data_IF_287455006177
#
_entry.id   IF_287455006177
#
_cell.length_a   1.000
_cell.length_b   1.000
_cell.length_c   1.000
_cell.angle_alpha   90.00
_cell.angle_beta   90.00
_cell.angle_gamma   90.00
#
_symmetry.space_group_name_H-M   'P 1'
#
loop_
_entity.id
_entity.type
_entity.pdbx_description
1 polymer ?
#
# COMPACT_ATOMS: atom_id res chain seq x y z
N UNK A 1 -5.29 3.72 -19.46
CA UNK A 1 -4.46 3.17 -19.39
C UNK A 1 -3.30 3.23 -18.23
N UNK A 2 -2.94 2.22 -17.19
CA UNK A 2 -1.67 2.80 -16.54
C UNK A 2 -0.16 1.89 -17.07
N UNK A 3 0.65 2.26 -16.91
CA UNK A 3 1.79 1.67 -17.07
C UNK A 3 1.83 0.05 -16.34
N UNK A 4 3.03 -0.94 -16.59
CA UNK A 4 3.52 -1.35 -16.27
C UNK A 4 5.42 -1.40 -16.23
N UNK A 5 6.22 -2.56 -14.94
CA UNK A 5 7.20 -2.28 -15.64
C UNK A 5 7.75 -3.69 -16.34
N UNK A 6 8.28 -3.36 -17.11
CA UNK A 6 9.26 -4.27 -17.50
C UNK A 6 10.87 -5.41 -17.23
N UNK A 7 10.32 -6.75 -16.82
CA UNK A 7 11.39 -6.93 -16.08
C UNK A 7 12.23 -7.61 -17.44
N UNK A 8 13.82 -8.21 -17.22
CA UNK A 8 14.31 -8.61 -18.32
C UNK A 8 14.78 -9.93 -18.25
N UNK A 9 14.53 -10.55 -17.31
CA UNK A 9 14.55 -12.18 -17.05
C UNK A 9 16.48 -12.26 -16.77
N UNK A 10 17.17 -11.32 -16.24
CA UNK A 10 18.32 -11.53 -15.94
C UNK A 10 18.98 -10.97 -14.69
N UNK A 11 18.77 -9.64 -14.66
CA UNK A 11 19.22 -8.77 -12.74
C UNK A 11 18.20 -8.17 -12.28
N UNK A 12 17.21 -8.02 -13.51
CA UNK A 12 15.61 -7.19 -12.73
C UNK A 12 15.16 -7.67 -11.46
N UNK A 13 15.10 -7.30 -10.26
CA UNK A 13 13.83 -7.65 -9.27
C UNK A 13 13.91 -6.31 -8.13
N UNK A 14 12.59 -6.12 -7.64
CA UNK A 14 12.57 -5.35 -6.85
C UNK A 14 12.71 -5.84 -5.26
N UNK A 15 13.74 -5.47 -4.71
CA UNK A 15 13.77 -5.44 -3.01
C UNK A 15 12.40 -5.12 -2.12
N UNK A 16 11.68 -5.43 -1.48
CA UNK A 16 10.55 -4.87 -0.59
C UNK A 16 11.20 -4.67 0.45
N UNK A 17 11.09 -3.32 1.55
CA UNK A 17 10.93 -4.01 3.09
C UNK A 17 10.05 -4.47 4.17
N UNK A 18 9.37 -5.54 3.40
CA UNK A 18 7.96 -6.25 3.86
C UNK A 18 8.29 -6.99 4.70
N UNK A 19 7.64 -7.40 5.70
CA UNK A 19 7.87 -8.68 6.29
C UNK A 19 6.30 -9.40 6.23
N UNK A 20 6.08 -10.67 6.13
CA UNK A 20 4.60 -11.28 5.87
C UNK A 20 4.51 -12.66 6.94
N UNK A 21 3.23 -12.27 7.87
CA UNK A 21 3.42 -12.75 9.04
C UNK A 21 1.93 -13.89 9.20
N UNK A 22 1.81 -14.80 9.77
CA UNK A 22 0.29 -15.05 10.20
C UNK A 22 -0.09 -15.21 8.44
N UNK A 23 -1.39 -14.97 8.37
CA UNK A 23 -2.12 -15.16 7.30
C UNK A 23 -1.57 -14.46 6.45
N UNK A 24 -1.98 -14.61 5.03
CA UNK A 24 -1.70 -13.63 3.85
C UNK A 24 -2.28 -13.95 2.76
N UNK A 25 -1.82 -12.50 1.70
CA UNK A 25 -2.16 -12.95 0.20
C UNK A 25 -1.23 -12.17 -0.37
N UNK A 26 -0.96 -12.63 -1.99
CA UNK A 26 0.07 -12.33 -2.53
C UNK A 26 -0.38 -11.97 -3.67
N UNK A 27 -1.00 -11.14 -4.56
CA UNK A 27 -1.22 -10.94 -5.56
C UNK A 27 -0.85 -9.91 -6.81
N UNK A 28 -0.74 -10.05 -8.26
CA UNK A 28 -0.42 -9.45 -9.31
C UNK A 28 -0.92 -9.62 -10.35
N UNK A 29 -1.23 -8.58 -11.43
CA UNK A 29 -1.51 -8.98 -12.73
C UNK A 29 0.15 -8.99 -13.56
N UNK A 30 0.22 -10.27 -14.53
CA UNK A 30 1.61 -10.71 -14.92
C UNK A 30 1.41 -10.79 -16.69
N UNK A 31 2.48 -10.54 -17.37
CA UNK A 31 1.94 -10.82 -18.96
C UNK A 31 3.42 -11.36 -19.12
N UNK A 32 4.30 -12.71 -18.88
CA UNK A 32 5.61 -12.91 -19.33
C UNK A 32 5.51 -13.09 -20.39
N UNK A 33 7.05 -12.84 -20.94
CA UNK A 33 7.21 -13.03 -22.15
C UNK A 33 8.45 -14.72 -21.99
N UNK A 34 8.39 -15.15 -21.40
CA UNK A 34 8.91 -16.36 -20.89
C UNK A 34 8.58 -17.00 -19.47
N UNK A 35 8.01 -18.85 -19.65
CA UNK A 35 7.86 -19.52 -18.68
C UNK A 35 8.53 -20.33 -18.54
N UNK A 36 9.16 -20.60 -19.25
CA UNK A 36 10.21 -22.03 -18.95
C UNK A 36 11.23 -22.08 -17.56
N UNK A 37 11.53 -22.86 -16.79
CA UNK A 37 12.22 -22.97 -16.22
C UNK A 37 11.49 -22.35 -14.68
N UNK A 38 12.25 -21.35 -13.72
CA UNK A 38 11.34 -21.32 -12.81
C UNK A 38 11.35 -19.67 -12.71
N UNK A 39 10.46 -18.89 -13.36
CA UNK A 39 10.72 -17.19 -13.54
C UNK A 39 9.86 -17.22 -11.91
N UNK A 40 10.23 -16.18 -11.00
CA UNK A 40 9.63 -15.72 -9.79
C UNK A 40 8.74 -14.71 -9.94
N UNK A 41 7.84 -14.50 -9.18
CA UNK A 41 6.58 -13.51 -9.53
C UNK A 41 7.02 -12.60 -7.51
N UNK A 42 6.04 -12.76 -6.93
CA UNK A 42 6.27 -12.87 -5.60
C UNK A 42 6.96 -13.95 -3.95
N UNK A 43 8.17 -13.55 -4.32
CA UNK A 43 8.79 -14.55 -3.33
C UNK A 43 9.66 -13.78 -2.16
N UNK A 44 9.49 -14.67 -1.16
CA UNK A 44 10.55 -14.24 0.15
C UNK A 44 11.79 -15.89 0.14
N UNK A 45 12.01 -15.83 1.35
CA UNK A 45 13.70 -16.29 1.64
C UNK A 45 12.79 -17.65 1.88
N UNK A 46 11.51 -17.75 1.96
CA UNK A 46 10.64 -19.04 2.52
C UNK A 46 9.60 -18.95 1.82
N UNK A 47 8.73 -17.95 1.47
CA UNK A 47 7.66 -18.11 0.82
C UNK A 47 7.23 -17.92 -0.56
N UNK A 48 6.48 -18.73 -1.31
CA UNK A 48 7.36 -18.61 -2.88
C UNK A 48 5.95 -18.26 -3.53
N UNK A 49 5.88 -17.33 -4.71
CA UNK A 49 4.84 -17.25 -5.73
C UNK A 49 5.35 -17.33 -7.12
N UNK A 50 5.65 -18.13 -7.95
CA UNK A 50 6.03 -18.58 -8.76
C UNK A 50 5.41 -19.09 -10.36
N UNK A 51 6.18 -19.48 -11.30
CA UNK A 51 6.01 -19.94 -12.78
C UNK A 51 6.86 -21.33 -12.31
N UNK A 52 6.53 -22.67 -12.58
CA UNK A 52 7.43 -23.73 -12.93
C UNK A 52 6.78 -24.57 -14.56
N UNK A 53 7.94 -24.34 -15.50
CA UNK A 53 7.65 -24.64 -17.02
C UNK A 53 6.25 -24.14 -17.44
N UNK A 54 5.79 -22.79 -17.58
CA UNK A 54 4.22 -22.53 -16.95
C UNK A 54 3.66 -23.15 -16.47
N UNK A 55 3.59 -23.63 -15.32
CA UNK A 55 2.43 -23.96 -14.18
C UNK A 55 2.39 -23.34 -13.11
N UNK A 56 1.81 -22.50 -12.44
CA UNK A 56 1.60 -21.66 -11.68
C UNK A 56 1.91 -22.11 -10.24
N UNK A 57 2.87 -22.00 -9.13
CA UNK A 57 2.75 -22.75 -7.96
C UNK A 57 3.21 -21.49 -6.68
N UNK A 58 2.72 -22.24 -5.52
CA UNK A 58 3.14 -21.51 -4.72
C UNK A 58 3.54 -22.51 -3.52
N UNK A 59 4.03 -21.95 -2.14
CA UNK A 59 4.40 -22.94 -1.30
C UNK A 59 5.42 -22.35 0.05
N UNK A 60 5.77 -22.90 1.26
CA UNK A 60 6.51 -22.62 1.63
C UNK A 60 7.70 -23.32 1.89
N UNK A 61 9.13 -23.38 2.44
CA UNK A 61 10.36 -23.77 2.52
C UNK A 61 10.39 -25.23 3.00
N UNK A 62 9.93 -25.32 4.30
CA UNK A 62 9.21 -26.49 5.06
C UNK A 62 8.88 -27.51 4.23
N UNK A 63 8.15 -27.21 2.83
CA UNK A 63 7.42 -28.79 2.23
C UNK A 63 8.02 -28.82 0.69
N UNK A 64 8.86 -27.51 0.49
CA UNK A 64 9.53 -27.80 -0.90
C UNK A 64 9.17 -27.23 -1.42
N UNK A 65 8.30 -26.06 -1.38
CA UNK A 65 7.98 -24.65 -2.26
C UNK A 65 7.23 -25.02 -3.01
N UNK A 66 6.39 -25.93 -3.27
CA UNK A 66 5.63 -26.59 -4.40
C UNK A 66 4.17 -27.52 -3.50
N UNK A 67 3.59 -26.65 -3.02
CA UNK A 67 2.75 -27.11 -1.90
C UNK A 67 1.39 -27.33 -3.25
N UNK A 68 1.12 -26.46 -3.44
CA UNK A 68 0.24 -26.00 -4.60
C UNK A 68 0.27 -25.67 -5.63
N UNK A 69 -0.57 -26.51 -6.43
CA UNK A 69 0.02 -26.49 -7.95
C UNK A 69 -0.90 -26.45 -8.77
N UNK A 70 -0.95 -25.45 -9.43
CA UNK A 70 -2.68 -25.25 -10.70
C UNK A 70 -2.36 -26.45 -11.38
N UNK A 71 -3.56 -27.84 -11.68
CA UNK A 71 -3.83 -28.42 -12.32
C UNK A 71 -3.40 -28.37 -13.54
N UNK A 72 -3.96 -27.26 -14.10
CA UNK A 72 -4.70 -26.53 -14.87
C UNK A 72 -3.75 -26.31 -16.37
N UNK A 73 -4.07 -24.90 -17.18
CA UNK A 73 -3.85 -24.89 -18.31
C UNK A 73 -2.26 -24.09 -18.19
N UNK A 74 -1.61 -24.23 -18.72
CA UNK A 74 -0.05 -23.27 -18.56
C UNK A 74 -0.24 -22.06 -18.31
N UNK A 75 0.22 -20.49 -18.01
CA UNK A 75 0.32 -19.35 -18.10
C UNK A 75 0.94 -18.93 -19.77
N UNK A 76 0.01 -18.30 -20.02
CA UNK A 76 0.11 -17.74 -21.57
C UNK A 76 0.89 -16.92 -21.50
N UNK A 77 2.06 -16.82 -22.57
CA UNK A 77 3.03 -15.79 -22.73
C UNK A 77 2.21 -14.91 -23.74
N UNK A 78 2.91 -13.54 -23.42
CA UNK A 78 2.00 -11.97 -24.07
C UNK A 78 1.04 -11.85 -23.54
N UNK A 79 0.40 -12.71 -22.81
CA UNK A 79 -1.11 -12.11 -22.13
C UNK A 79 -1.68 -12.16 -20.79
N UNK A 80 -1.49 -10.76 -20.15
CA UNK A 80 -1.94 -10.30 -18.77
C UNK A 80 -2.93 -11.68 -17.92
N UNK A 81 -2.74 -11.98 -17.30
CA UNK A 81 -2.74 -13.27 -15.94
C UNK A 81 -3.10 -12.45 -14.80
N UNK A 82 -3.91 -12.70 -14.38
CA UNK A 82 -4.04 -12.03 -12.80
C UNK A 82 -4.00 -13.03 -12.35
N UNK A 83 -2.81 -13.42 -11.23
CA UNK A 83 -2.52 -14.38 -10.22
C UNK A 83 -2.52 -14.02 -8.62
N UNK A 84 -2.98 -14.74 -7.91
CA UNK A 84 -2.85 -15.09 -6.64
C UNK A 84 -2.79 -16.07 -6.00
N UNK A 85 -2.02 -15.90 -4.62
CA UNK A 85 -2.28 -17.59 -3.72
C UNK A 85 -2.63 -16.09 -2.06
N UNK A 86 -3.35 -16.84 -1.30
CA UNK A 86 -3.93 -16.87 0.01
C UNK A 86 -3.29 -17.80 0.76
N UNK A 87 -2.68 -17.27 2.02
CA UNK A 87 -3.02 -18.69 2.94
C UNK A 87 -3.41 -17.81 4.44
N UNK A 88 -3.70 -19.07 5.21
CA UNK A 88 -4.43 -18.55 6.34
C UNK A 88 -3.64 -19.60 7.26
N UNK A 89 -3.19 -19.33 8.43
CA UNK A 89 -2.25 -19.24 9.22
C UNK A 89 -2.99 -20.14 10.33
N UNK A 90 -4.20 -20.14 10.76
CA UNK A 90 -4.76 -20.72 11.34
C UNK A 90 -5.24 -22.21 11.04
N UNK A 91 -6.08 -22.18 10.04
CA UNK A 91 -6.38 -23.60 9.23
C UNK A 91 -5.40 -24.50 8.34
N UNK A 92 -4.29 -23.54 8.45
CA UNK A 92 -2.95 -24.11 7.23
C UNK A 92 -3.56 -24.54 5.58
N UNK A 93 -4.32 -23.69 5.48
CA UNK A 93 -4.84 -23.66 4.13
C UNK A 93 -3.96 -22.85 2.93
N UNK A 94 -3.90 -23.21 2.08
CA UNK A 94 -3.21 -22.28 0.97
C UNK A 94 -3.86 -22.38 -0.15
N UNK A 95 -4.03 -21.29 -1.19
CA UNK A 95 -5.36 -21.28 -2.44
C UNK A 95 -4.19 -20.31 -3.42
N UNK A 96 -3.68 -21.18 -4.39
CA UNK A 96 -3.79 -20.73 -6.05
C UNK A 96 -5.34 -19.84 -6.32
N UNK A 97 -4.99 -18.80 -7.16
CA UNK A 97 -6.14 -18.29 -8.32
C UNK A 97 -5.61 -18.03 -9.20
N UNK A 98 -6.00 -18.06 -10.23
CA UNK A 98 -5.83 -17.15 -11.62
C UNK A 98 -7.01 -16.56 -12.37
N UNK A 99 -6.79 -15.47 -12.78
CA UNK A 99 -7.69 -14.73 -13.70
C UNK A 99 -9.22 -14.66 -12.30
N UNK A 100 -8.66 -14.48 -11.06
CA UNK A 100 -9.80 -14.43 -9.71
C UNK A 100 -10.54 -15.71 -9.54
N UNK A 101 -10.11 -16.57 -10.18
CA UNK A 101 -10.57 -17.87 -9.83
C UNK A 101 -9.51 -18.89 -9.17
N UNK A 102 -10.51 -19.19 -8.10
CA UNK A 102 -9.65 -20.21 -7.05
C UNK A 102 -9.15 -21.53 -8.39
N UNK A 103 -7.93 -21.83 -8.08
CA UNK A 103 -7.41 -22.96 -9.59
C UNK A 103 -6.93 -23.90 -8.63
N UNK A 104 -6.36 -24.22 -7.68
CA UNK A 104 -5.99 -25.60 -6.60
C UNK A 104 -5.88 -25.09 -5.17
N UNK A 105 -5.93 -25.73 -4.26
CA UNK A 105 -5.63 -25.94 -2.84
C UNK A 105 -4.51 -26.57 -1.94
N UNK A 106 -3.81 -26.30 -0.61
CA UNK A 106 -3.68 -27.27 -0.21
C UNK A 106 -3.72 -27.06 1.46
N UNK A 107 -3.62 -28.44 2.07
CA UNK A 107 -3.84 -27.80 3.82
C UNK A 107 -2.84 -28.14 4.50
N UNK A 108 -3.11 -28.27 5.51
CA UNK A 108 -2.08 -28.28 6.75
C UNK A 108 -0.62 -27.49 7.06
N UNK A 109 -0.95 -26.62 5.48
CA UNK A 109 0.86 -26.41 5.73
C UNK A 109 0.93 -25.32 7.12
N UNK A 110 2.17 -25.38 7.48
CA UNK A 110 2.45 -24.75 8.83
C UNK A 110 2.94 -23.32 8.21
N UNK A 111 2.94 -22.08 8.89
CA UNK A 111 3.21 -20.92 9.14
C UNK A 111 4.55 -20.35 9.12
N UNK A 112 4.80 -19.37 7.81
CA UNK A 112 6.37 -19.38 8.05
C UNK A 112 6.24 -17.50 8.24
N UNK A 113 7.15 -16.52 8.98
CA UNK A 113 7.53 -15.33 8.68
C UNK A 113 8.32 -15.23 7.82
N UNK A 114 8.01 -14.08 6.96
CA UNK A 114 9.05 -14.17 5.59
C UNK A 114 9.34 -12.96 6.50
N UNK A 115 10.76 -12.86 6.76
CA UNK A 115 11.79 -11.35 6.63
C UNK A 115 12.03 -10.61 5.68
N UNK A 116 11.99 -10.99 4.35
CA UNK A 116 12.06 -10.37 3.37
C UNK A 116 11.35 -10.64 2.34
N UNK A 117 11.11 -9.51 1.33
CA UNK A 117 10.09 -10.05 0.28
C UNK A 117 10.53 -8.84 -1.39
N UNK A 118 10.65 -10.32 -2.37
CA UNK A 118 11.09 -9.94 -3.54
C UNK A 118 10.10 -9.75 -4.98
N UNK A 119 10.33 -8.83 -5.42
CA UNK A 119 9.37 -8.66 -6.89
C UNK A 119 10.68 -9.56 -7.95
N UNK A 120 10.46 -10.26 -9.01
CA UNK A 120 10.69 -10.64 -10.09
C UNK A 120 11.98 -11.81 -10.13
N UNK A 121 12.34 -12.42 -8.82
CA UNK A 121 13.45 -12.93 -8.31
C UNK A 121 13.11 -13.92 -7.33
N UNK A 122 14.02 -15.30 -7.32
CA UNK A 122 14.15 -15.86 -5.94
C UNK A 122 15.94 -16.31 -5.69
N UNK A 123 16.02 -15.93 -4.55
CA UNK A 123 18.25 -15.82 -3.94
C UNK A 123 18.61 -16.01 -5.20
N UNK A 124 18.99 -14.98 -5.42
CA UNK A 124 19.61 -14.10 -6.83
C UNK A 124 19.81 -15.42 -8.20
N UNK A 125 19.05 -16.11 -8.09
CA UNK A 125 18.34 -16.77 -9.85
C UNK A 125 16.82 -16.54 -9.88
N UNK A 126 16.47 -17.10 -10.82
CA UNK A 126 15.02 -17.88 -11.42
C UNK A 126 14.47 -16.44 -11.64
N UNK A 127 14.71 -15.50 -12.50
CA UNK A 127 14.41 -14.21 -12.93
C UNK A 127 12.80 -14.54 -13.58
N UNK A 128 12.45 -13.08 -13.33
CA UNK A 128 10.76 -12.93 -14.11
C UNK A 128 11.27 -12.48 -15.66
N UNK A 129 10.88 -12.71 -16.60
CA UNK A 129 11.13 -11.96 -17.65
C UNK A 129 9.72 -11.63 -18.31
N UNK A 130 9.42 -10.59 -18.32
CA UNK A 130 7.83 -9.71 -19.04
C UNK A 130 7.76 -8.94 -18.09
N UNK A 131 6.34 -8.64 -18.21
CA UNK A 131 5.76 -7.07 -17.73
C UNK A 131 4.77 -7.73 -16.33
N UNK A 132 5.09 -6.70 -15.57
CA UNK A 132 3.92 -6.60 -13.73
C UNK A 132 3.25 -5.34 -13.65
N UNK A 133 2.40 -5.52 -12.62
CA UNK A 133 1.66 -4.68 -12.66
C UNK A 133 0.40 -5.04 -12.10
N UNK A 134 0.26 -4.10 -10.65
CA UNK A 134 -0.85 -3.81 -9.70
C UNK A 134 -0.54 -5.12 -8.79
N UNK A 135 0.79 -4.97 -8.25
CA UNK A 135 1.05 -6.11 -7.27
C UNK A 135 0.79 -5.27 -6.24
N UNK A 136 -0.15 -6.57 -5.22
CA UNK A 136 -0.70 -6.18 -3.62
C UNK A 136 -0.05 -6.99 -2.99
N UNK A 137 0.21 -6.85 -1.86
CA UNK A 137 0.40 -7.48 -0.29
C UNK A 137 -0.34 -7.61 0.90
N UNK A 138 -0.91 -8.33 1.17
CA UNK A 138 -1.77 -8.44 2.74
C UNK A 138 -1.62 -9.51 3.67
N UNK A 139 -2.00 -8.56 4.43
CA UNK A 139 -1.42 -9.21 6.17
C UNK A 139 -2.67 -10.14 6.19
N UNK A 140 -3.51 -10.78 5.55
CA UNK A 140 -4.71 -11.04 6.27
C UNK A 140 -5.51 -12.60 4.50
N UNK A 141 -5.67 -13.38 5.26
CA UNK A 141 -6.31 -14.03 3.68
C UNK A 141 -7.63 -13.84 3.20
N UNK A 142 -7.23 -13.16 2.07
CA UNK A 142 -8.38 -12.40 1.05
C UNK A 142 -9.41 -14.13 0.73
N UNK A 143 -10.87 -13.65 0.61
CA UNK A 143 -11.62 -14.65 0.31
C UNK A 143 -11.50 -14.14 -1.68
N UNK A 144 -12.27 -15.34 -1.94
CA UNK A 144 -12.47 -15.99 -3.10
C UNK A 144 -13.31 -14.80 -4.33
N UNK A 145 -13.47 -14.10 -3.71
CA UNK A 145 -14.90 -13.44 -3.75
C UNK A 145 -14.15 -11.99 -3.93
N UNK A 146 -13.13 -10.79 -3.03
CA UNK A 146 -12.58 -10.14 -2.82
C UNK A 146 -11.36 -10.53 -4.03
N UNK A 147 -10.64 -11.40 -4.18
CA UNK A 147 -9.59 -11.62 -5.19
C UNK A 147 -10.56 -11.08 -6.50
N UNK A 148 -11.67 -11.87 -6.55
CA UNK A 148 -12.40 -11.88 -7.75
C UNK A 148 -13.03 -10.18 -8.75
N UNK A 149 -13.24 -9.57 -6.98
CA UNK A 149 -14.23 -8.56 -7.10
C UNK A 149 -12.15 -7.34 -7.67
N UNK A 150 -11.27 -7.83 -6.69
CA UNK A 150 -10.42 -6.68 -6.51
C UNK A 150 -9.78 -6.62 -7.75
N UNK A 151 -9.41 -7.88 -8.49
CA UNK A 151 -8.67 -7.83 -9.53
C UNK A 151 -8.99 -7.01 -10.59
N UNK A 152 -9.68 -6.75 -10.78
CA UNK A 152 -10.61 -5.64 -12.15
C UNK A 152 -10.16 -4.27 -11.76
N UNK A 153 -10.11 -3.82 -10.55
CA UNK A 153 -10.10 -1.97 -10.17
C UNK A 153 -9.07 -2.51 -9.24
N UNK A 154 -8.56 -0.53 -9.17
CA UNK A 154 -7.74 -0.40 -8.16
C UNK A 154 -8.69 -0.52 -6.56
N UNK A 155 -7.78 -0.80 -5.51
CA UNK A 155 -8.09 -0.72 -4.55
C UNK A 155 -7.78 -0.15 -3.46
N UNK A 156 -8.89 0.91 -2.62
CA UNK A 156 -8.37 1.72 -1.71
C UNK A 156 -6.75 1.42 -1.55
N UNK A 157 -6.07 2.71 -1.03
CA UNK A 157 -4.76 2.67 -0.74
C UNK A 157 -4.42 2.05 0.48
N UNK A 158 -5.44 2.11 1.62
CA UNK A 158 -5.41 2.02 2.90
C UNK A 158 -6.47 1.16 3.23
N UNK A 159 -6.90 0.08 2.37
CA UNK A 159 -7.72 -0.93 2.68
C UNK A 159 -7.06 -1.56 4.00
N UNK A 160 -7.70 -2.40 4.45
CA UNK A 160 -7.65 -3.10 6.07
C UNK A 160 -7.05 -4.38 5.44
N UNK A 161 -5.88 -4.61 6.33
CA UNK A 161 -5.43 -5.79 5.59
C UNK A 161 -4.14 -5.08 4.94
N UNK A 162 -4.19 -4.64 3.69
CA UNK A 162 -3.30 -4.47 2.51
C UNK A 162 -2.15 -4.02 3.41
N UNK A 163 -0.78 -3.88 2.99
CA UNK A 163 0.31 -4.18 3.61
C UNK A 163 1.64 -3.52 2.80
N UNK A 164 1.12 -3.57 1.39
CA UNK A 164 1.79 -2.64 -0.13
C UNK A 164 0.83 -3.29 -1.02
N UNK A 165 1.29 -1.70 -1.57
CA UNK A 165 0.52 -1.98 -3.06
C UNK A 165 1.23 -0.95 -3.93
N UNK A 166 1.89 -1.48 -5.15
CA UNK A 166 2.46 -1.07 -6.22
C UNK A 166 2.07 -1.07 -7.05
N UNK A 167 1.39 0.39 -7.70
CA UNK A 167 0.48 0.40 -8.70
C UNK A 167 1.39 0.38 -10.91
N UNK A 168 2.56 0.45 -10.19
CA UNK A 168 3.73 0.31 -11.34
C UNK A 168 2.99 1.98 -12.19
N UNK A 169 2.62 2.70 -11.89
CA UNK A 169 1.99 4.01 -13.10
C UNK A 169 3.02 5.51 -12.13
N UNK A 170 4.48 5.23 -11.61
CA UNK A 170 4.92 6.52 -11.39
C UNK A 170 5.96 7.01 -12.36
N UNK A 171 6.39 6.12 -13.25
CA UNK A 171 7.53 6.15 -14.75
C UNK A 171 6.72 7.23 -15.55
N UNK A 172 7.36 7.04 -16.85
CA UNK A 172 6.61 7.66 -18.12
C UNK A 172 7.45 6.18 -19.36
N UNK A 173 6.70 5.62 -19.75
CA UNK A 173 6.72 4.43 -20.59
C UNK A 173 7.41 4.47 -21.93
N UNK A 174 9.00 4.26 -21.71
CA UNK A 174 9.66 4.00 -23.30
C UNK A 174 10.80 4.97 -22.84
N UNK A 175 10.19 6.48 -21.68
CA UNK A 175 11.41 7.48 -21.27
C UNK A 175 12.50 7.10 -20.77
N UNK A 176 13.13 8.05 -20.42
CA UNK A 176 14.41 8.05 -19.32
C UNK A 176 13.98 8.09 -18.37
N UNK A 177 13.53 7.31 -17.43
CA UNK A 177 13.66 6.65 -16.16
C UNK A 177 14.72 6.48 -14.95
N UNK A 178 15.96 6.89 -15.01
CA UNK A 178 17.04 6.68 -15.02
C UNK A 178 17.80 7.47 -13.42
N UNK A 179 16.41 8.26 -12.85
CA UNK A 179 16.32 8.71 -11.65
C UNK A 179 15.56 7.98 -10.63
N UNK A 180 14.48 6.96 -11.23
CA UNK A 180 13.46 6.31 -10.66
C UNK A 180 14.27 4.83 -10.03
N UNK A 181 14.81 5.46 -8.54
CA UNK A 181 15.84 3.98 -8.02
C UNK A 181 14.87 3.21 -6.98
N UNK A 182 13.10 3.69 -6.58
CA UNK A 182 12.32 3.41 -5.79
C UNK A 182 10.51 3.42 -6.63
N UNK A 183 10.51 1.97 -6.47
CA UNK A 183 9.08 1.50 -6.81
C UNK A 183 8.11 2.11 -5.37
N UNK A 184 7.44 3.05 -5.90
CA UNK A 184 6.47 3.84 -5.06
C UNK A 184 5.44 2.66 -4.21
N UNK A 185 5.28 2.45 -3.14
CA UNK A 185 4.26 1.80 -2.57
C UNK A 185 3.03 2.83 -2.34
N UNK A 186 2.05 2.80 -2.81
CA UNK A 186 1.17 3.14 -2.38
C UNK A 186 -0.25 2.94 -1.21
N UNK A 187 0.14 1.69 -0.46
CA UNK A 187 -0.78 2.00 0.66
C UNK A 187 -0.77 2.77 1.72
N UNK A 188 0.76 3.17 2.01
CA UNK A 188 0.38 4.48 2.99
C UNK A 188 1.98 5.53 2.50
N UNK A 189 1.87 6.22 2.37
CA UNK A 189 2.52 7.06 1.55
C UNK A 189 3.62 7.97 2.89
N UNK A 190 3.06 7.73 4.40
CA UNK A 190 3.10 7.90 5.68
C UNK A 190 4.42 6.76 6.52
N UNK A 191 4.34 5.63 6.05
CA UNK A 191 5.27 4.60 6.25
C UNK A 191 5.33 3.96 4.95
N UNK A 192 5.71 4.36 3.86
CA UNK A 192 5.67 3.60 2.57
C UNK A 192 6.66 2.08 3.08
N UNK A 193 6.13 1.25 2.36
CA UNK A 193 6.88 -0.06 2.20
C UNK A 193 7.41 0.00 0.68
N UNK A 194 8.15 1.16 -0.45
CA UNK A 194 8.82 1.65 -1.39
C UNK A 194 10.15 0.34 -1.30
N UNK A 195 9.80 -0.23 -2.76
CA UNK A 195 10.64 -1.04 -3.01
C UNK A 195 11.78 -0.37 -3.78
N UNK A 196 13.34 -0.99 -3.78
CA UNK A 196 14.52 -0.75 -4.47
C UNK A 196 14.28 -1.33 -5.47
N UNK A 197 14.43 -0.99 -6.98
CA UNK A 197 14.50 -1.04 -7.85
C UNK A 197 15.81 -1.99 -8.09
N UNK A 198 16.59 -2.34 -8.32
CA UNK A 198 17.49 -3.59 -8.54
C UNK A 198 17.89 -4.19 -10.09
N UNK A 199 18.97 -3.64 -11.22
CA UNK A 199 19.32 -4.22 -12.16
C UNK A 199 18.80 -3.65 -13.51
N UNK A 200 17.67 -2.73 -13.20
CA UNK A 200 16.50 -2.38 -13.94
C UNK A 200 18.11 -0.97 -14.72
N UNK A 201 17.64 -0.83 -16.23
CA UNK A 201 18.24 0.37 -17.07
C UNK A 201 17.83 1.75 -17.29
N UNK A 202 16.52 1.30 -16.98
CA UNK A 202 16.05 2.60 -17.24
C UNK A 202 16.51 3.57 -17.97
N UNK A 203 16.76 3.49 -18.66
CA UNK A 203 17.14 3.79 -20.25
C UNK A 203 16.07 4.49 -21.11
N UNK A 204 16.08 5.06 -22.02
CA UNK A 204 14.85 4.79 -23.17
C UNK A 204 14.84 3.43 -24.12
N UNK A 205 13.50 3.49 -24.07
CA UNK A 205 13.22 1.81 -24.25
C UNK A 205 12.30 1.38 -23.64
N UNK A 206 12.00 -0.14 -24.06
CA UNK A 206 10.69 -1.00 -23.40
C UNK A 206 11.39 -2.09 -22.53
N UNK A 207 12.61 -2.36 -22.43
CA UNK A 207 13.19 -3.34 -21.72
C UNK A 207 13.54 -2.90 -20.29
N UNK A 208 13.47 -3.25 -19.18
CA UNK A 208 14.21 -3.08 -18.06
C UNK A 208 13.63 -1.53 -17.76
N UNK A 209 12.52 -1.68 -18.04
CA UNK A 209 11.90 0.22 -17.68
C UNK A 209 10.26 -0.17 -17.86
N UNK A 210 9.54 1.29 -17.38
CA UNK A 210 8.53 1.21 -17.43
C UNK A 210 7.85 1.39 -19.08
N UNK A 211 6.52 0.59 -19.16
CA UNK A 211 5.71 0.35 -20.49
C UNK A 211 4.64 0.38 -20.58
N UNK A 212 3.97 0.90 -21.32
CA UNK A 212 2.56 1.28 -22.03
C UNK A 212 1.81 -0.06 -23.11
N UNK A 213 0.48 -0.32 -23.01
CA UNK A 213 0.03 -0.48 -21.65
C UNK A 213 0.23 -1.30 -20.48
N UNK A 214 -0.33 -0.90 -18.84
CA UNK A 214 0.17 -1.97 -18.29
C UNK A 214 -1.09 -3.05 -18.31
N UNK A 215 -1.75 -3.56 -17.40
CA UNK A 215 -3.09 -4.17 -16.98
C UNK A 215 -4.33 -3.03 -16.80
N UNK A 216 -5.35 -3.59 -17.73
CA UNK A 216 -6.31 -2.31 -17.62
C UNK A 216 -7.33 -2.40 -16.53
N UNK A 217 -7.04 -1.55 -15.70
CA UNK A 217 -8.41 -1.26 -14.65
C UNK A 217 -9.14 0.13 -15.17
N UNK A 218 -10.37 -0.29 -15.24
CA UNK A 218 -11.29 0.80 -15.78
C UNK A 218 -11.65 1.37 -14.81
N UNK A 219 -11.77 0.84 -13.71
CA UNK A 219 -12.53 1.40 -11.60
C UNK A 219 -11.54 1.14 -10.86
N UNK A 220 -12.18 2.06 -9.69
CA UNK A 220 -11.73 1.45 -8.11
C UNK A 220 -13.35 0.64 -8.00
N UNK A 221 -12.24 -0.42 -6.75
CA UNK A 221 -13.06 -1.74 -6.64
C UNK A 221 -14.44 -0.69 -5.74
N UNK A 222 -14.33 0.18 -5.27
CA UNK A 222 -15.02 0.91 -3.97
C UNK A 222 -14.65 2.51 -3.58
N UNK A 223 -15.23 2.92 -4.15
CA UNK A 223 -14.84 4.34 -4.08
C UNK A 223 -15.70 5.09 -2.76
N UNK A 224 -14.26 5.21 -2.23
CA UNK A 224 -14.27 5.63 -0.96
C UNK A 224 -13.86 6.87 -0.55
N UNK A 225 -14.01 7.63 0.71
CA UNK A 225 -12.81 8.60 0.66
C UNK A 225 -12.08 8.28 1.81
N UNK A 226 -10.81 8.59 1.70
CA UNK A 226 -9.74 8.42 2.69
C UNK A 226 -8.86 9.84 3.52
N UNK A 227 -9.05 9.75 4.72
CA UNK A 227 -8.20 11.25 5.43
C UNK A 227 -6.63 10.85 5.30
N UNK A 228 -5.78 12.09 4.92
CA UNK A 228 -4.73 12.10 5.31
C UNK A 228 -4.40 13.54 6.02
N UNK A 229 -3.71 13.18 7.37
CA UNK A 229 -3.11 14.55 7.80
C UNK A 229 -1.79 14.54 7.55
N UNK A 230 -1.80 16.13 7.46
CA UNK A 230 -0.15 16.15 7.29
C UNK A 230 0.25 17.69 8.34
N UNK A 231 1.02 17.72 8.67
CA UNK A 231 1.68 18.40 9.22
C UNK A 231 2.54 20.01 9.09
N UNK A 232 3.50 20.49 9.71
CA UNK A 232 4.76 20.86 8.85
C UNK A 232 5.53 20.54 7.92
N UNK A 233 6.04 21.14 6.76
CA UNK A 233 6.89 20.49 5.61
C UNK A 233 6.32 19.37 5.32
N UNK A 234 5.07 18.99 5.29
CA UNK A 234 4.32 17.73 4.35
C UNK A 234 4.43 16.79 5.36
N UNK A 235 4.83 16.60 6.45
CA UNK A 235 5.31 15.63 7.27
C UNK A 235 3.46 14.89 7.54
N UNK A 236 3.51 13.52 7.81
CA UNK A 236 2.33 12.85 7.99
C UNK A 236 2.11 13.00 9.86
N UNK A 237 0.73 12.92 9.56
CA UNK A 237 0.09 12.79 11.16
C UNK A 237 -0.59 11.70 11.30
N UNK A 238 -0.48 10.09 11.63
CA UNK A 238 -0.98 9.37 12.06
C UNK A 238 -2.19 9.67 12.78
N UNK A 239 -3.35 8.53 12.48
CA UNK A 239 -4.77 8.66 13.08
C UNK A 239 -4.30 8.38 14.66
N UNK A 240 -5.09 8.94 16.11
CA UNK A 240 -4.33 8.29 16.77
C UNK A 240 -2.80 8.35 18.01
N UNK A 241 -2.22 9.60 16.81
CA UNK A 241 -0.90 10.45 17.18
C UNK A 241 -1.28 10.81 18.59
N UNK A 242 -0.25 9.92 19.62
CA UNK A 242 -0.02 10.59 21.26
C UNK A 242 1.53 11.29 21.61
N UNK A 243 2.47 11.48 20.36
CA UNK A 243 3.57 11.73 20.42
C UNK A 243 4.08 12.95 19.55
N UNK A 244 3.81 14.36 20.26
CA UNK A 244 3.75 15.52 19.84
C UNK A 244 5.31 15.93 19.50
N UNK A 245 5.28 15.85 18.41
CA UNK A 245 7.19 16.51 17.38
C UNK A 245 7.23 17.38 16.91
N UNK A 246 8.59 18.27 17.00
CA UNK A 246 8.96 19.50 16.66
C UNK A 246 8.72 19.61 14.52
N UNK A 247 9.10 18.08 14.26
CA UNK A 247 9.16 18.03 13.11
C UNK A 247 8.35 18.00 12.06
N UNK A 248 6.60 17.94 12.35
CA UNK A 248 5.52 18.00 12.14
C UNK A 248 4.46 18.80 12.42
N UNK A 249 5.36 19.39 13.54
CA UNK A 249 4.32 20.80 13.65
C UNK A 249 3.42 20.22 15.09
N UNK A 250 3.04 19.53 15.34
CA UNK A 250 2.41 19.02 16.78
C UNK A 250 3.13 19.14 18.21
N UNK A 251 4.38 19.57 18.40
CA UNK A 251 4.70 20.56 18.94
C UNK A 251 4.74 21.84 18.67
N UNK A 252 4.61 22.50 19.39
CA UNK A 252 4.72 24.26 18.88
C UNK A 252 6.34 24.60 19.55
N UNK A 253 6.72 24.08 20.43
CA UNK A 253 7.85 25.03 21.13
C UNK A 253 7.85 25.18 22.04
N UNK A 254 8.96 25.60 22.14
CA UNK A 254 9.06 27.00 23.78
C UNK A 254 9.24 28.28 22.60
N UNK A 255 8.14 29.06 22.75
CA UNK A 255 7.55 30.21 22.09
C UNK A 255 7.29 31.38 23.22
N UNK A 256 6.78 31.59 24.68
CA UNK A 256 7.09 32.52 25.69
C UNK A 256 5.65 32.65 25.61
N UNK A 257 5.31 33.76 25.88
CA UNK A 257 4.30 34.40 25.60
C UNK A 257 3.27 34.31 24.45
N UNK A 258 4.40 34.38 23.06
CA UNK A 258 3.63 34.81 21.99
C UNK A 258 2.80 33.66 21.75
N UNK A 259 1.71 33.96 21.33
CA UNK A 259 0.83 32.81 19.95
C UNK A 259 1.22 32.71 18.91
N UNK A 260 1.37 30.81 18.79
CA UNK A 260 2.17 30.42 17.42
C UNK A 260 0.64 29.67 16.84
N UNK A 261 0.89 29.82 15.66
CA UNK A 261 -0.23 29.50 14.96
C UNK A 261 0.45 28.70 13.49
N UNK A 262 -0.19 26.83 13.60
CA UNK A 262 0.23 25.74 13.04
C UNK A 262 -1.17 25.46 11.70
N UNK A 263 -0.42 25.32 10.68
CA UNK A 263 -0.90 25.10 9.47
C UNK A 263 -0.96 23.51 9.63
N UNK A 264 -2.10 22.80 8.87
CA UNK A 264 -2.10 21.46 9.04
C UNK A 264 -2.36 21.48 7.83
N UNK A 265 -2.87 19.86 6.91
CA UNK A 265 -3.43 19.68 5.72
C UNK A 265 -3.93 18.98 5.80
N UNK A 266 -5.39 18.75 5.37
CA UNK A 266 -6.10 17.22 5.30
C UNK A 266 -6.02 16.66 3.78
N UNK A 267 -5.41 15.76 3.61
CA UNK A 267 -5.21 15.45 1.80
C UNK A 267 -6.72 14.20 1.39
N UNK A 268 -7.08 14.37 0.86
CA UNK A 268 -7.97 12.84 0.67
C UNK A 268 -7.16 12.18 -0.20
N UNK A 269 -6.63 10.97 0.20
CA UNK A 269 -5.96 9.98 -0.67
C UNK A 269 -7.17 9.24 -1.06
N UNK A 270 -8.61 9.08 -1.24
CA UNK A 270 -9.48 8.25 -1.10
C UNK A 270 -9.68 8.77 -2.97
N UNK A 271 -10.84 7.59 -3.38
CA UNK A 271 -11.35 7.54 -4.40
C UNK A 271 -12.12 8.09 -4.68
N UNK A 272 -13.34 8.68 -3.31
CA UNK A 272 -14.20 9.66 -3.62
C UNK A 272 -14.06 10.95 -2.92
N UNK A 273 -15.29 11.87 -2.83
CA UNK A 273 -15.41 12.65 -2.43
C UNK A 273 -15.02 13.01 -0.38
N UNK A 274 -14.41 13.53 0.32
CA UNK A 274 -14.22 13.13 1.71
C UNK A 274 -15.20 14.64 2.31
N UNK A 275 -15.80 14.26 3.26
CA UNK A 275 -16.90 15.09 3.97
C UNK A 275 -16.03 15.12 4.96
N UNK A 276 -16.04 16.93 5.95
CA UNK A 276 -15.52 17.08 6.89
C UNK A 276 -16.49 18.02 7.60
N UNK A 277 -16.87 17.51 8.51
CA UNK A 277 -18.01 17.61 9.56
C UNK A 277 -17.74 18.90 10.94
N UNK A 278 -16.46 18.27 10.69
CA UNK A 278 -15.78 19.45 11.69
C UNK A 278 -14.53 18.97 12.70
N UNK A 279 -13.71 20.08 13.05
CA UNK A 279 -12.29 20.06 13.80
C UNK A 279 -12.47 20.56 15.06
N UNK A 280 -11.99 19.88 16.16
CA UNK A 280 -12.26 20.33 17.09
C UNK A 280 -10.98 20.19 17.95
N UNK A 281 -11.03 20.94 18.89
CA UNK A 281 -10.20 20.87 19.91
C UNK A 281 -10.38 20.34 21.28
N UNK A 282 -9.59 19.55 21.90
CA UNK A 282 -10.18 18.66 23.21
C UNK A 282 -9.34 20.45 24.72
N UNK A 283 -8.66 21.39 24.47
CA UNK A 283 -8.12 22.23 24.80
C UNK A 283 -8.62 23.34 24.47
N UNK A 284 -9.38 24.25 24.22
CA UNK A 284 -10.08 24.86 23.27
C UNK A 284 -9.19 26.37 24.07
N UNK A 285 -9.09 26.27 25.16
CA UNK A 285 -8.58 27.94 25.88
C UNK A 285 -6.68 28.18 25.40
N UNK A 286 -6.42 26.91 25.67
CA UNK A 286 -4.98 27.14 24.80
C UNK A 286 -4.85 26.63 23.41
N UNK A 287 -5.62 25.60 22.88
CA UNK A 287 -4.80 25.68 21.28
C UNK A 287 -6.65 25.67 20.40
N UNK A 288 -6.95 27.06 19.90
CA UNK A 288 -7.90 27.04 19.08
C UNK A 288 -7.60 26.54 17.88
N UNK A 289 -8.63 25.85 17.23
CA UNK A 289 -9.03 25.54 16.04
C UNK A 289 -9.27 27.27 14.94
N UNK A 290 -8.50 27.83 14.57
CA UNK A 290 -8.86 29.42 13.81
C UNK A 290 -9.29 29.43 12.56
N UNK A 291 -8.82 28.89 11.26
CA UNK A 291 -9.38 28.70 10.30
C UNK A 291 -9.76 26.87 9.99
N UNK A 292 -11.03 26.91 9.81
CA UNK A 292 -12.04 25.48 9.22
C UNK A 292 -11.34 25.07 7.95
N UNK A 293 -10.88 24.05 7.93
CA UNK A 293 -10.97 23.22 6.14
C UNK A 293 -12.20 23.23 5.51
N UNK A 294 -12.23 23.55 4.10
CA UNK A 294 -13.51 23.02 3.28
C UNK A 294 -13.82 22.10 3.99
N UNK A 295 -15.71 21.83 3.67
CA UNK A 295 -16.36 21.09 4.12
C UNK A 295 -16.69 19.72 3.47
N UNK A 296 -15.83 20.00 2.11
CA UNK A 296 -15.38 18.83 0.78
C UNK A 296 -14.16 18.68 0.14
N UNK A 297 -13.55 17.80 0.35
CA UNK A 297 -12.35 17.49 -0.43
C UNK A 297 -12.33 16.46 -1.59
N UNK A 298 -12.03 16.73 -2.60
CA UNK A 298 -12.38 15.83 -4.36
C UNK A 298 -11.15 15.10 -3.60
N UNK A 299 -10.85 13.92 -4.19
CA UNK A 299 -9.90 12.58 -4.59
C UNK A 299 -9.03 13.68 -5.20
N UNK A 300 -7.70 13.15 -4.38
CA UNK A 300 -6.41 13.58 -4.86
C UNK A 300 -6.17 15.50 -4.50
N UNK A 301 -7.17 15.98 -3.84
CA UNK A 301 -7.19 17.66 -3.51
C UNK A 301 -7.13 17.31 -1.86
N UNK A 302 -6.36 18.61 -1.51
CA UNK A 302 -5.88 18.72 -0.11
C UNK A 302 -7.27 20.67 0.26
N UNK A 303 -7.06 20.59 1.78
CA UNK A 303 -7.22 21.49 2.28
C UNK A 303 -6.48 22.19 3.54
N UNK A 304 -6.97 23.07 4.52
CA UNK A 304 -5.84 23.88 5.05
C UNK A 304 -6.95 23.99 6.59
N UNK A 305 -6.84 23.79 7.95
CA UNK A 305 -6.95 24.33 8.95
C UNK A 305 -5.83 24.92 9.60
N UNK A 306 -6.30 25.79 10.58
CA UNK A 306 -5.10 26.69 11.38
C UNK A 306 -5.38 25.86 12.60
N UNK A 307 -4.27 25.56 13.74
CA UNK A 307 -4.50 25.82 14.61
C UNK A 307 -3.41 26.84 15.58
N UNK A 308 -4.03 27.54 16.77
CA UNK A 308 -3.54 28.33 17.45
C UNK A 308 -3.32 28.31 18.67
N UNK A 309 -2.01 28.15 19.30
CA UNK A 309 -1.86 28.31 20.42
C UNK A 309 -1.82 29.52 21.30
N UNK A 310 -2.22 29.49 21.87
CA UNK A 310 -2.35 31.04 22.58
C UNK A 310 -2.76 31.13 24.28
N UNK A 311 -1.84 30.57 24.54
CA UNK A 311 -1.91 30.09 26.31
C UNK A 311 -2.23 31.49 27.32
N UNK A 312 -3.63 31.10 28.07
CA UNK A 312 -4.19 32.29 29.29
C UNK A 312 -3.58 31.77 30.15
N UNK A 313 -2.43 32.56 30.95
CA UNK A 313 -2.35 32.17 32.56
C UNK A 313 -1.10 31.56 32.71
N UNK A 314 -1.00 30.05 33.57
CA UNK A 314 0.20 29.83 33.84
C UNK A 314 1.23 29.31 33.22
N UNK A 315 2.67 29.42 33.57
CA UNK A 315 3.63 28.53 33.15
C UNK A 315 3.50 27.07 33.21
N UNK A 316 3.98 25.97 32.30
CA UNK A 316 3.45 24.96 32.44
C UNK A 316 3.11 24.31 30.91
N UNK A 317 3.80 22.83 30.84
CA UNK A 317 3.44 21.78 29.51
C UNK A 317 2.03 22.21 29.53
N UNK A 318 1.14 22.43 28.09
CA UNK A 318 -0.17 22.32 27.56
C UNK A 318 -0.47 21.58 26.75
N UNK A 319 -1.14 20.17 26.39
CA UNK A 319 -1.25 19.64 25.38
C UNK A 319 -3.24 19.71 25.20
N UNK A 320 -3.15 18.77 23.98
CA UNK A 320 -4.62 18.94 23.25
C UNK A 320 -4.98 17.87 22.89
N UNK A 321 -5.56 17.10 22.23
CA UNK A 321 -6.27 16.26 21.15
C UNK A 321 -6.80 17.06 20.07
N UNK A 322 -6.51 17.22 18.66
CA UNK A 322 -7.71 17.52 17.57
C UNK A 322 -8.19 16.66 16.97
N UNK A 323 -9.52 16.52 16.54
CA UNK A 323 -10.28 15.60 16.47
C UNK A 323 -11.03 16.14 15.09
N UNK A 324 -10.54 15.10 13.77
CA UNK A 324 -11.30 15.79 12.66
C UNK A 324 -12.44 14.49 12.50
N UNK A 325 -13.82 15.38 12.77
CA UNK A 325 -14.87 14.26 12.25
C UNK A 325 -14.61 14.48 10.20
N UNK A 326 -15.26 13.20 9.72
CA UNK A 326 -15.25 12.82 8.67
C UNK A 326 -16.07 11.51 8.09
N UNK A 327 -16.18 11.14 7.18
CA UNK A 327 -16.51 10.37 6.18
C UNK A 327 -15.85 8.96 6.17
N UNK A 328 -14.69 9.39 5.90
CA UNK A 328 -13.71 8.13 5.80
C UNK A 328 -13.89 6.79 6.83
N UNK A 329 -14.68 5.86 6.50
CA UNK A 329 -15.30 4.62 7.02
C UNK A 329 -13.71 3.84 7.42
N UNK A 330 -12.60 3.78 6.71
CA UNK A 330 -11.93 2.95 7.09
C UNK A 330 -11.05 2.61 7.86
N UNK A 331 -10.44 3.38 8.62
CA UNK A 331 -9.63 3.74 9.90
C UNK A 331 -9.85 2.74 11.33
N UNK A 332 -11.25 2.38 11.79
CA UNK A 332 -11.40 1.60 12.61
C UNK A 332 -12.54 1.30 12.70
N UNK A 333 -12.88 -0.05 12.33
CA UNK A 333 -13.92 -1.15 12.09
C UNK A 333 -13.85 -1.27 13.98
N UNK A 334 -14.11 -0.67 14.64
CA UNK A 334 -14.80 -0.90 15.79
C UNK A 334 -16.10 -0.38 16.55
N UNK A 335 -17.06 -0.95 16.01
CA UNK A 335 -18.78 -0.78 16.95
C UNK A 335 -19.41 -0.40 15.42
N UNK A 336 -20.43 -0.72 14.61
CA UNK A 336 -20.88 0.15 13.66
C UNK A 336 -21.86 0.85 14.08
N UNK A 337 -21.91 2.39 13.60
CA UNK A 337 -22.96 3.76 14.00
C UNK A 337 -22.19 4.61 14.33
N UNK A 338 -20.80 4.94 13.84
CA UNK A 338 -20.53 5.90 14.71
C UNK A 338 -19.35 6.86 13.79
N UNK A 339 -19.57 8.17 12.79
CA UNK A 339 -18.73 9.01 12.16
C UNK A 339 -17.18 8.89 12.77
N UNK A 340 -16.52 8.84 11.51
CA UNK A 340 -15.10 8.15 11.84
C UNK A 340 -14.66 9.48 12.42
N UNK A 341 -12.99 9.64 13.29
CA UNK A 341 -12.79 10.43 13.61
C UNK A 341 -11.12 10.11 13.69
N UNK A 342 -10.64 11.19 12.90
CA UNK A 342 -8.76 11.71 13.15
C UNK A 342 -8.75 12.02 14.26
N UNK A 343 -7.95 11.39 15.27
CA UNK A 343 -7.15 12.16 15.97
C UNK A 343 -5.56 12.59 16.68
N UNK A 344 -5.08 13.55 16.41
CA UNK A 344 -3.50 13.79 16.92
C UNK A 344 -3.55 14.16 18.44
N UNK A 345 -2.78 14.03 19.14
CA UNK A 345 -2.69 14.94 20.35
C UNK A 345 -1.50 15.80 20.03
N UNK A 346 -1.38 17.31 20.32
CA UNK A 346 -0.68 18.35 19.94
C UNK A 346 -0.06 18.79 21.53
N UNK A 347 1.12 19.10 21.88
CA UNK A 347 1.84 19.89 23.11
C UNK A 347 2.63 21.12 23.03
N UNK A 348 2.74 21.48 24.05
CA UNK A 348 3.79 22.72 24.26
C UNK A 348 4.39 22.80 25.60
#
# INVERSE_FOLDING_TARGET
>A
TGEALDFLGDDDYVALPLNVNGSYTKEAWINPSNTAGFPNLISGTATALYINNGTLQAGHASSGYADVIDPGTPIPIGVWTHVAVTYNAVSGVMTLYKNGIAVASAINLNPYTETNLELGRFNFSSYYQGRMDEVRIWNVERTAAEILAGMLCEVNDDATGLAAYYKFNQGVAGDDNTGEIILLDSHDTCTPANGLLVGFALTPGTTSNWVAPGAFLPLFCNATPNIRVLGAGGECILDGDVTPVLTDGTDFGDIGATGKVQTFTIYNSGSSTLTITGVTSSNPADFTVTSLPSSTVAPGASTTFNVTFNPSGTTGIKSATITINNDDDHQRKLYEGSLDKSNCSITR
#
